data_IF_536606963456
#
_entry.id   IF_536606963456
#
_cell.length_a   1.000
_cell.length_b   1.000
_cell.length_c   1.000
_cell.angle_alpha   90.00
_cell.angle_beta   90.00
_cell.angle_gamma   90.00
#
_symmetry.space_group_name_H-M   'P 1'
#
loop_
_entity.id
_entity.type
_entity.pdbx_description
1 polymer ?
#
# COMPACT_ATOMS: atom_id res chain seq x y z
N UNK A 1 18.51 1.04 2.44
CA UNK A 1 16.79 0.67 3.21
C UNK A 1 16.26 0.41 2.01
N UNK A 2 15.27 -0.05 2.51
CA UNK A 2 13.84 -0.53 1.59
C UNK A 2 13.47 0.56 1.56
N UNK A 3 12.95 1.14 0.05
CA UNK A 3 11.98 2.22 -0.69
C UNK A 3 10.91 1.55 -0.33
N UNK A 4 9.61 1.75 -0.09
CA UNK A 4 8.09 1.61 -0.59
C UNK A 4 7.72 2.76 -1.60
N UNK A 5 7.34 2.18 -2.61
CA UNK A 5 6.15 2.46 -3.60
C UNK A 5 5.13 2.41 -3.24
N UNK A 6 4.01 2.98 -2.93
CA UNK A 6 2.32 2.71 -2.75
C UNK A 6 1.58 3.39 -3.94
N UNK A 7 1.16 2.94 -4.52
CA UNK A 7 0.48 3.63 -5.78
C UNK A 7 -1.07 2.79 -5.80
N UNK A 8 -1.78 4.15 -5.55
CA UNK A 8 -3.38 3.76 -5.48
C UNK A 8 -4.05 4.84 -6.67
N UNK A 9 -4.22 4.72 -7.89
CA UNK A 9 -4.86 5.36 -8.61
C UNK A 9 -5.59 5.44 -9.03
N UNK A 10 -6.51 4.11 -8.75
CA UNK A 10 -7.86 3.87 -9.64
C UNK A 10 -9.13 4.59 -8.98
N UNK A 11 -8.83 5.40 -8.41
CA UNK A 11 -10.15 5.92 -7.42
C UNK A 11 -11.72 6.26 -7.98
N UNK A 12 -11.45 6.72 -9.08
CA UNK A 12 -12.42 6.79 -10.21
C UNK A 12 -12.61 5.75 -11.79
N UNK A 13 -11.05 5.39 -11.95
CA UNK A 13 -11.38 4.78 -13.37
C UNK A 13 -10.59 3.69 -12.38
N UNK A 14 -10.99 2.51 -12.92
CA UNK A 14 -10.55 0.93 -12.86
C UNK A 14 -9.30 0.86 -13.50
N UNK A 15 -8.61 0.15 -13.45
CA UNK A 15 -7.58 -0.34 -14.53
C UNK A 15 -7.79 -1.64 -14.72
N UNK A 16 -7.25 -1.75 -16.05
CA UNK A 16 -7.28 -3.27 -16.77
C UNK A 16 -6.62 -3.56 -16.62
N UNK A 17 -6.72 -4.97 -16.33
CA UNK A 17 -5.93 -6.45 -16.00
C UNK A 17 -4.73 -6.39 -16.68
N UNK A 18 -3.60 -6.67 -16.03
CA UNK A 18 -1.84 -6.63 -17.37
C UNK A 18 -1.12 -7.69 -16.61
N UNK A 19 -0.65 -8.29 -17.16
CA UNK A 19 0.59 -8.86 -16.91
C UNK A 19 2.13 -8.02 -16.36
N UNK A 20 1.74 -6.86 -15.66
CA UNK A 20 3.00 -6.57 -15.15
C UNK A 20 4.38 -7.28 -14.03
N UNK A 21 5.41 -7.81 -14.93
CA UNK A 21 6.21 -8.54 -14.16
C UNK A 21 7.27 -7.44 -13.06
N UNK A 22 7.08 -7.44 -11.79
CA UNK A 22 7.69 -6.67 -11.17
C UNK A 22 8.06 -7.43 -9.84
N UNK A 23 9.56 -7.78 -9.59
CA UNK A 23 10.43 -9.07 -8.27
C UNK A 23 9.98 -8.31 -7.14
N UNK A 24 10.13 -7.05 -7.58
CA UNK A 24 10.58 -6.04 -5.84
C UNK A 24 8.54 -5.85 -5.33
N UNK A 25 7.65 -6.51 -6.39
CA UNK A 25 5.99 -6.18 -5.48
C UNK A 25 5.98 -6.66 -4.73
N UNK A 26 5.26 -6.24 -3.41
CA UNK A 26 4.78 -6.59 -2.58
C UNK A 26 3.53 -7.09 -2.77
N UNK A 27 3.26 -8.55 -3.06
CA UNK A 27 1.56 -8.78 -3.12
C UNK A 27 1.12 -8.93 -4.56
N UNK A 28 -0.16 -8.96 -5.07
CA UNK A 28 -0.67 -9.14 -6.38
C UNK A 28 -1.28 -7.78 -6.50
N UNK A 29 -1.71 -7.02 -7.89
CA UNK A 29 -1.90 -5.87 -8.15
C UNK A 29 -3.99 -5.64 -7.77
N UNK A 30 -4.40 -4.50 -7.73
CA UNK A 30 -5.35 -4.82 -7.38
C UNK A 30 -6.03 -3.56 -8.22
N UNK A 31 -6.72 -4.18 -9.56
CA UNK A 31 -7.36 -3.56 -10.51
C UNK A 31 -8.37 -2.18 -10.22
N UNK A 32 -9.25 -2.64 -9.11
CA UNK A 32 -10.59 -2.49 -9.10
C UNK A 32 -10.33 -0.86 -8.48
N UNK A 33 -11.48 -0.40 -8.15
CA UNK A 33 -11.44 1.14 -7.34
C UNK A 33 -11.03 1.29 -6.08
N UNK A 34 -10.19 2.35 -5.77
CA UNK A 34 -9.26 1.83 -4.55
C UNK A 34 -9.05 3.51 -4.36
N UNK A 35 -8.55 3.37 -2.71
CA UNK A 35 -7.71 4.73 -2.22
C UNK A 35 -6.69 3.89 -1.01
N UNK A 36 -5.49 4.97 -1.12
CA UNK A 36 -3.80 4.64 -0.41
C UNK A 36 -4.19 5.76 0.92
N UNK A 37 -4.28 4.79 1.98
CA UNK A 37 -4.07 5.18 3.49
C UNK A 37 -2.65 4.41 4.15
N UNK A 38 -2.57 5.59 4.71
CA UNK A 38 -1.34 5.33 5.42
C UNK A 38 -1.38 5.92 6.76
N UNK A 39 -1.47 4.39 7.43
CA UNK A 39 -1.47 4.78 9.02
C UNK A 39 0.32 4.95 9.81
N UNK A 40 0.60 6.09 10.92
CA UNK A 40 2.08 5.81 11.23
C UNK A 40 1.23 5.94 12.56
N UNK A 41 1.76 5.02 13.47
CA UNK A 41 1.19 4.66 15.09
C UNK A 41 2.61 5.88 15.76
N UNK A 42 2.42 6.28 16.49
CA UNK A 42 3.95 7.06 17.33
C UNK A 42 3.71 6.70 18.80
N UNK A 43 3.01 5.76 19.10
CA UNK A 43 2.58 5.33 20.08
C UNK A 43 3.92 4.60 21.03
N UNK A 44 4.90 4.25 19.69
CA UNK A 44 5.56 3.29 20.23
C UNK A 44 7.12 4.35 20.41
N UNK A 45 8.29 3.80 20.96
CA UNK A 45 9.58 4.24 20.85
C UNK A 45 9.91 4.50 18.96
N UNK A 46 9.96 2.74 18.31
CA UNK A 46 10.05 2.51 16.98
C UNK A 46 8.72 2.90 16.72
N UNK A 47 8.51 3.97 15.91
CA UNK A 47 6.97 4.39 14.98
C UNK A 47 6.72 3.26 13.88
N UNK A 48 5.43 2.53 14.05
CA UNK A 48 5.01 1.75 12.96
C UNK A 48 4.37 2.16 11.74
N UNK A 49 4.25 1.83 10.61
CA UNK A 49 4.04 2.81 9.50
C UNK A 49 3.33 1.21 8.96
N UNK A 50 1.45 1.38 8.65
CA UNK A 50 0.92 0.26 7.70
C UNK A 50 0.14 1.40 6.39
N UNK A 51 0.77 0.68 5.52
CA UNK A 51 0.73 1.10 4.34
C UNK A 51 -0.80 0.46 3.39
N UNK A 52 -1.84 0.85 3.35
CA UNK A 52 -3.10 0.38 3.21
C UNK A 52 -3.62 0.86 1.23
N UNK A 53 -4.07 -0.24 0.72
CA UNK A 53 -4.58 -0.17 -0.31
C UNK A 53 -6.54 -0.67 0.30
N UNK A 54 -7.14 0.64 0.18
CA UNK A 54 -8.40 -0.04 0.03
C UNK A 54 -9.62 0.23 -0.70
N UNK A 55 -10.72 -0.77 -1.06
CA UNK A 55 -11.57 -0.29 -1.94
C UNK A 55 -12.71 0.45 -1.52
N UNK A 56 -13.79 1.15 -2.26
CA UNK A 56 -14.52 1.71 -1.96
C UNK A 56 -15.44 1.66 -0.89
N UNK A 57 -15.41 0.23 0.15
CA UNK A 57 -16.64 0.04 0.90
C UNK A 57 -15.20 -0.23 2.35
N UNK A 58 -13.69 0.63 2.23
CA UNK A 58 -12.92 0.65 3.10
C UNK A 58 -12.14 -0.34 3.48
N UNK A 59 -12.71 -1.87 3.08
CA UNK A 59 -11.79 -2.79 3.14
C UNK A 59 -10.49 -3.15 2.49
N UNK A 60 -9.92 -3.46 3.21
CA UNK A 60 -8.33 -3.90 3.13
C UNK A 60 -8.16 -4.39 1.79
N UNK A 61 -7.64 -4.16 1.21
CA UNK A 61 -7.60 -5.80 -0.58
C UNK A 61 -5.61 -5.65 -0.30
N UNK A 62 -4.94 -4.00 0.01
CA UNK A 62 -3.39 -4.90 -0.03
C UNK A 62 -3.19 -3.69 1.28
N UNK A 63 -1.96 -4.61 2.30
CA UNK A 63 -1.35 -3.61 3.04
C UNK A 63 0.52 -4.28 3.28
N UNK A 64 1.31 -3.42 3.63
CA UNK A 64 2.29 -3.86 3.96
C UNK A 64 2.57 -2.71 5.05
N UNK A 65 3.45 -3.52 6.28
CA UNK A 65 4.02 -2.61 7.27
C UNK A 65 5.38 -2.93 7.51
N UNK A 66 5.65 -1.40 7.83
CA UNK A 66 7.15 -1.39 7.80
C UNK A 66 7.15 -0.44 9.47
N UNK A 67 8.69 -0.22 9.99
CA UNK A 67 9.44 0.83 11.25
C UNK A 67 9.76 1.99 10.60
N UNK A 68 9.49 2.68 11.00
CA UNK A 68 10.39 4.45 10.50
C UNK A 68 11.93 4.30 10.77
N UNK A 69 12.22 3.42 11.64
CA UNK A 69 13.88 2.91 11.67
C UNK A 69 14.53 2.26 10.18
N UNK A 70 13.42 1.23 9.93
CA UNK A 70 13.76 0.31 8.85
C UNK A 70 13.81 1.82 7.17
N UNK A 71 13.52 2.67 7.46
CA UNK A 71 13.32 3.65 6.47
C UNK A 71 14.49 4.79 6.71
N UNK A 72 15.20 5.17 7.57
CA UNK A 72 16.31 5.58 7.96
C UNK A 72 17.13 5.21 7.86
#
# INVERSE_FOLDING_TARGET
>A
YPLFDVTASAMNQKQKPDDEKNPHRVGDRYFRENFGLLRINWSKPEPGLTMEIRDLDGKVVRAAKATLKELR
#
